data_IF_952967436030
#
_entry.id   IF_952967436030
#
_cell.length_a   1.000
_cell.length_b   1.000
_cell.length_c   1.000
_cell.angle_alpha   90.00
_cell.angle_beta   90.00
_cell.angle_gamma   90.00
#
_symmetry.space_group_name_H-M   'P 1'
#
loop_
_entity.id
_entity.type
_entity.pdbx_description
1 polymer ?
#
# COMPACT_ATOMS: atom_id res chain seq x y z
N UNK A 1 4.61 -67.93 22.59
CA UNK A 1 5.48 -67.01 22.13
C UNK A 1 5.01 -66.13 21.88
N UNK A 2 4.38 -64.81 22.18
CA UNK A 2 3.43 -63.83 21.73
C UNK A 2 4.53 -62.48 21.39
N UNK A 3 5.21 -62.03 20.19
CA UNK A 3 5.67 -60.91 20.37
C UNK A 3 4.87 -59.17 20.48
N UNK A 4 5.03 -59.30 21.29
CA UNK A 4 4.51 -57.48 21.88
C UNK A 4 5.14 -56.26 21.12
N UNK A 5 4.45 -55.99 20.26
CA UNK A 5 4.80 -54.87 19.45
C UNK A 5 4.64 -53.55 20.45
N UNK A 6 5.97 -52.78 20.76
CA UNK A 6 5.52 -51.25 21.25
C UNK A 6 5.37 -50.52 20.09
N UNK A 7 4.07 -50.08 20.06
CA UNK A 7 4.46 -49.05 18.87
C UNK A 7 4.74 -47.51 19.59
N UNK A 8 5.94 -46.93 19.49
CA UNK A 8 6.05 -45.65 19.97
C UNK A 8 5.57 -44.31 19.61
N UNK A 9 4.70 -43.93 20.44
CA UNK A 9 4.18 -43.23 20.45
C UNK A 9 4.67 -41.48 20.81
N UNK A 10 5.83 -41.01 19.50
CA UNK A 10 6.50 -39.96 19.29
C UNK A 10 5.26 -38.64 20.15
N UNK A 11 5.84 -38.51 21.80
CA UNK A 11 5.15 -37.29 22.28
C UNK A 11 5.20 -35.95 21.82
N UNK A 12 4.06 -35.50 20.96
CA UNK A 12 4.22 -33.98 20.35
C UNK A 12 4.58 -32.65 21.23
N UNK A 13 5.88 -32.14 20.98
CA UNK A 13 6.21 -31.25 22.19
C UNK A 13 4.78 -30.08 21.79
N UNK A 14 4.51 -29.32 22.95
CA UNK A 14 3.74 -28.61 23.39
C UNK A 14 4.05 -27.17 22.01
N UNK A 15 3.17 -26.77 21.26
CA UNK A 15 3.53 -25.67 20.29
C UNK A 15 3.36 -24.69 21.00
N UNK A 16 4.59 -23.34 20.97
CA UNK A 16 4.84 -22.55 21.66
C UNK A 16 4.41 -21.01 20.96
N UNK A 17 4.59 -20.42 21.70
CA UNK A 17 3.99 -18.88 20.76
C UNK A 17 4.64 -18.34 19.79
N UNK A 18 6.55 -18.68 19.65
CA UNK A 18 7.01 -18.82 18.27
C UNK A 18 6.61 -19.31 17.28
N UNK A 19 5.94 -20.78 17.77
CA UNK A 19 5.38 -21.57 16.68
C UNK A 19 4.13 -21.19 16.15
N UNK A 20 3.18 -20.47 17.25
CA UNK A 20 2.07 -20.00 16.33
C UNK A 20 2.22 -18.54 16.06
N UNK A 21 3.05 -17.93 15.51
CA UNK A 21 3.81 -16.44 15.21
C UNK A 21 4.45 -16.97 13.91
N UNK A 22 5.29 -17.94 13.66
CA UNK A 22 5.51 -18.92 12.37
C UNK A 22 4.59 -19.41 11.53
N UNK A 23 3.44 -20.22 12.32
CA UNK A 23 2.16 -20.48 11.61
C UNK A 23 1.51 -19.31 10.87
N UNK A 24 1.29 -18.22 11.55
CA UNK A 24 0.31 -16.99 11.24
C UNK A 24 0.97 -16.29 9.92
N UNK A 25 2.48 -16.41 10.32
CA UNK A 25 3.00 -15.48 9.29
C UNK A 25 3.39 -16.68 8.08
N UNK A 26 3.48 -17.04 8.02
CA UNK A 26 2.91 -18.49 7.12
C UNK A 26 1.74 -18.61 6.18
N UNK A 27 0.82 -18.75 6.91
CA UNK A 27 -0.88 -18.25 6.23
C UNK A 27 -1.31 -17.11 6.21
N UNK A 28 -0.96 -16.38 6.33
CA UNK A 28 -0.43 -14.31 5.62
C UNK A 28 0.23 -15.04 4.44
N UNK A 29 1.32 -15.47 4.49
CA UNK A 29 2.06 -15.28 3.03
C UNK A 29 1.15 -16.35 1.99
N UNK A 30 0.74 -17.54 2.63
CA UNK A 30 -0.26 -18.48 1.58
C UNK A 30 -1.22 -17.43 1.21
N UNK A 31 -2.13 -16.74 1.86
CA UNK A 31 -3.01 -16.29 1.90
C UNK A 31 -3.01 -14.81 0.62
N UNK A 32 -1.69 -14.30 0.99
CA UNK A 32 -1.28 -13.31 -0.32
C UNK A 32 -1.06 -14.06 -1.56
N UNK A 33 -0.36 -14.86 -1.51
CA UNK A 33 -0.41 -15.35 -2.69
C UNK A 33 -2.11 -16.07 -3.00
N UNK A 34 -2.77 -16.67 -2.92
CA UNK A 34 -4.24 -16.78 -3.54
C UNK A 34 -4.86 -15.62 -3.81
N UNK A 35 -4.83 -14.41 -3.37
CA UNK A 35 -5.86 -13.43 -3.97
C UNK A 35 -4.70 -12.92 -5.21
N UNK A 36 -3.30 -12.97 -4.88
CA UNK A 36 -2.89 -12.61 -5.95
C UNK A 36 -2.83 -13.23 -7.39
N UNK A 37 -2.88 -14.66 -7.16
CA UNK A 37 -3.36 -15.51 -8.53
C UNK A 37 -4.73 -15.59 -8.83
N UNK A 38 -5.67 -15.14 -7.71
CA UNK A 38 -7.21 -14.99 -8.05
C UNK A 38 -7.14 -13.50 -9.12
N UNK A 39 -5.98 -12.58 -8.77
CA UNK A 39 -6.43 -10.98 -9.42
C UNK A 39 -5.60 -11.19 -10.90
N UNK A 40 -4.46 -11.68 -10.31
CA UNK A 40 -3.57 -11.66 -11.59
C UNK A 40 -2.93 -10.36 -11.89
N UNK A 41 -2.82 -9.82 -10.70
CA UNK A 41 -2.13 -8.08 -10.63
C UNK A 41 -1.13 -7.95 -10.37
N UNK A 42 0.18 -7.56 -10.60
CA UNK A 42 1.67 -7.04 -10.82
C UNK A 42 1.75 -6.87 -9.03
N UNK A 43 2.82 -6.84 -8.76
CA UNK A 43 2.87 -6.46 -7.22
C UNK A 43 3.82 -5.09 -7.08
N UNK A 44 4.28 -4.96 -6.06
CA UNK A 44 4.62 -3.83 -5.57
C UNK A 44 5.96 -2.97 -5.95
N UNK A 45 6.87 -4.60 -6.64
CA UNK A 45 8.36 -4.47 -7.28
C UNK A 45 8.33 -4.09 -8.67
N UNK A 46 7.10 -4.55 -8.86
CA UNK A 46 6.70 -4.21 -10.30
C UNK A 46 6.07 -3.10 -10.86
N UNK A 47 5.26 -2.52 -9.83
CA UNK A 47 4.82 -1.00 -9.72
C UNK A 47 5.82 -0.13 -9.87
N UNK A 48 6.96 -0.51 -8.85
CA UNK A 48 8.13 0.25 -8.78
C UNK A 48 8.77 0.55 -9.98
N UNK A 49 8.88 -0.63 -10.35
CA UNK A 49 9.95 -0.80 -12.05
C UNK A 49 9.30 -0.45 -13.14
N UNK A 50 7.49 -0.03 -13.28
CA UNK A 50 6.94 0.39 -14.26
C UNK A 50 6.99 1.90 -13.63
N UNK A 51 6.99 2.14 -13.12
CA UNK A 51 6.60 3.55 -12.78
C UNK A 51 7.92 4.23 -13.04
N UNK A 52 9.09 3.74 -12.17
CA UNK A 52 10.54 4.16 -12.38
C UNK A 52 10.72 4.47 -13.79
N UNK A 53 10.53 3.66 -14.81
CA UNK A 53 10.78 3.40 -16.30
C UNK A 53 9.88 4.51 -17.27
N UNK A 54 8.21 5.01 -16.73
CA UNK A 54 7.66 6.05 -16.98
C UNK A 54 8.48 7.50 -16.79
N UNK A 55 8.67 7.58 -15.47
CA UNK A 55 9.39 8.74 -15.13
C UNK A 55 11.06 9.18 -15.40
N UNK A 56 11.59 8.32 -16.00
CA UNK A 56 12.87 8.35 -16.81
C UNK A 56 12.55 8.39 -18.58
N UNK A 57 11.44 7.66 -19.17
CA UNK A 57 10.47 8.29 -20.41
C UNK A 57 10.65 10.01 -20.59
N UNK A 58 10.70 9.99 -21.68
CA UNK A 58 9.86 11.16 -22.66
C UNK A 58 8.55 11.78 -22.51
N UNK A 59 7.69 10.75 -21.44
CA UNK A 59 6.39 11.59 -21.35
C UNK A 59 6.05 12.74 -20.84
N UNK A 60 6.90 13.48 -20.28
CA UNK A 60 6.85 14.87 -19.95
C UNK A 60 6.72 15.85 -21.09
N UNK A 61 8.12 15.35 -22.16
CA UNK A 61 8.40 15.89 -23.34
C UNK A 61 7.34 15.63 -24.22
N UNK A 62 6.52 15.02 -24.16
CA UNK A 62 5.41 14.03 -25.49
C UNK A 62 4.33 14.61 -24.62
N UNK A 63 3.80 15.21 -23.98
CA UNK A 63 2.70 16.05 -22.85
C UNK A 63 1.74 14.62 -22.54
N UNK A 64 2.61 13.80 -22.26
CA UNK A 64 1.84 12.54 -21.61
C UNK A 64 1.92 13.02 -20.10
N UNK A 65 0.59 12.53 -19.11
CA UNK A 65 0.68 13.03 -17.69
C UNK A 65 0.90 11.75 -17.49
N UNK A 66 1.26 11.74 -16.40
CA UNK A 66 1.60 10.07 -15.95
C UNK A 66 1.25 10.12 -13.76
N UNK A 67 0.31 9.79 -13.87
CA UNK A 67 -0.25 9.77 -12.35
C UNK A 67 -0.58 8.97 -11.67
N UNK A 68 -0.33 8.93 -10.44
CA UNK A 68 -0.68 7.39 -9.63
C UNK A 68 -1.73 7.73 -8.32
N UNK A 69 -2.58 6.87 -8.09
CA UNK A 69 -3.46 6.51 -7.14
C UNK A 69 -2.93 5.46 -6.47
N UNK A 70 -3.16 5.80 -5.18
CA UNK A 70 -2.94 4.78 -3.74
C UNK A 70 -4.00 4.55 -3.25
N UNK A 71 -4.46 3.12 -3.53
CA UNK A 71 -6.16 2.97 -2.74
C UNK A 71 -5.79 2.15 -1.40
N UNK A 72 -6.45 2.37 -0.22
CA UNK A 72 -6.60 1.87 0.57
C UNK A 72 -8.17 0.93 0.78
N UNK A 73 -8.10 0.45 1.52
CA UNK A 73 -9.68 -0.76 1.91
C UNK A 73 -10.06 -0.08 3.37
N UNK A 74 -10.82 0.51 3.62
CA UNK A 74 -10.92 1.08 4.84
C UNK A 74 -11.21 0.22 6.13
N UNK A 75 -10.65 0.26 6.86
CA UNK A 75 -11.18 -0.82 8.28
C UNK A 75 -11.00 -2.39 7.58
N UNK A 76 -10.37 -3.13 6.90
CA UNK A 76 -10.51 -4.10 6.51
C UNK A 76 -9.89 -5.20 7.47
N UNK A 77 -8.91 -4.53 8.53
CA UNK A 77 -8.76 -6.05 9.59
C UNK A 77 -10.23 -5.67 10.33
N UNK A 78 -10.87 -5.46 10.29
CA UNK A 78 -12.23 -5.35 11.08
C UNK A 78 -12.64 -6.90 10.20
N UNK A 79 -12.90 -6.61 9.31
CA UNK A 79 -13.28 -7.58 8.46
C UNK A 79 -12.85 -8.96 9.19
N UNK A 80 -11.31 -9.38 8.79
CA UNK A 80 -10.88 -10.07 9.34
C UNK A 80 -10.72 -10.37 10.48
N UNK A 81 -11.22 -9.83 11.60
CA UNK A 81 -11.78 -10.18 12.82
C UNK A 81 -13.06 -10.34 13.84
N UNK A 82 -13.97 -9.76 12.40
CA UNK A 82 -15.61 -10.28 12.93
C UNK A 82 -15.94 -11.75 11.60
N UNK A 83 -15.32 -11.72 9.89
CA UNK A 83 -16.14 -12.47 9.64
C UNK A 83 -14.41 -13.94 8.86
N UNK A 84 -13.36 -13.86 9.66
CA UNK A 84 -12.50 -14.86 9.37
C UNK A 84 -11.35 -14.00 8.25
N UNK A 85 -10.40 -14.95 8.02
CA UNK A 85 -9.36 -14.21 6.53
C UNK A 85 -9.69 -14.61 5.62
N UNK A 86 -10.46 -15.39 4.99
CA UNK A 86 -11.20 -15.83 4.12
C UNK A 86 -12.48 -15.26 3.63
N UNK A 87 -13.54 -14.69 4.58
CA UNK A 87 -14.18 -13.49 3.69
C UNK A 87 -13.07 -12.26 3.75
N UNK A 88 -12.08 -11.86 4.31
CA UNK A 88 -11.56 -10.64 3.74
C UNK A 88 -10.89 -10.86 2.64
N UNK A 89 -10.17 -12.26 2.25
CA UNK A 89 -9.34 -12.58 0.56
C UNK A 89 -10.66 -12.29 -0.11
N UNK A 90 -12.03 -12.97 0.05
CA UNK A 90 -12.79 -12.52 -0.85
C UNK A 90 -13.75 -11.51 -1.18
N UNK A 91 -13.68 -10.17 0.01
CA UNK A 91 -13.77 -8.78 0.07
C UNK A 91 -12.34 -7.75 -0.74
N UNK A 92 -11.87 -8.62 -0.87
CA UNK A 92 -10.00 -7.62 -1.45
C UNK A 92 -9.91 -8.50 -2.97
N UNK A 93 -10.50 -9.31 -3.45
CA UNK A 93 -10.73 -10.25 -4.25
C UNK A 93 -11.67 -9.64 -5.65
N UNK A 94 -12.92 -9.34 -4.70
CA UNK A 94 -14.06 -8.53 -5.19
C UNK A 94 -13.75 -6.76 -5.60
N UNK A 95 -13.25 -6.57 -4.40
CA UNK A 95 -12.23 -5.09 -4.53
C UNK A 95 -11.43 -4.95 -5.85
N UNK A 96 -10.61 -5.64 -6.04
CA UNK A 96 -9.50 -5.15 -7.21
C UNK A 96 -10.07 -5.77 -8.60
N UNK A 97 -11.04 -6.43 -8.72
CA UNK A 97 -12.35 -6.92 -9.45
C UNK A 97 -12.75 -5.34 -10.08
N UNK A 98 -13.58 -5.10 -8.98
CA UNK A 98 -13.75 -3.66 -9.26
C UNK A 98 -13.36 -2.27 -9.67
N UNK A 99 -12.31 -2.73 -8.98
CA UNK A 99 -10.93 -1.29 -9.31
C UNK A 99 -10.92 -1.49 -11.07
N UNK A 100 -10.43 -2.95 -11.45
CA UNK A 100 -10.40 -2.86 -12.36
C UNK A 100 -11.35 -2.93 -14.18
N UNK A 101 -12.26 -3.20 -13.23
CA UNK A 101 -13.45 -2.82 -14.35
C UNK A 101 -14.27 -1.19 -14.64
N UNK A 102 -13.91 -0.36 -13.70
CA UNK A 102 -14.38 0.79 -13.72
C UNK A 102 -12.99 1.87 -13.61
N UNK A 103 -11.78 0.87 -14.36
CA UNK A 103 -10.94 2.24 -14.95
C UNK A 103 -10.51 1.84 -16.20
N UNK A 104 -9.93 3.28 -16.93
CA UNK A 104 -9.77 2.91 -18.54
C UNK A 104 -8.38 1.87 -18.74
N UNK A 105 -8.46 1.60 -19.82
CA UNK A 105 -7.55 0.95 -20.58
C UNK A 105 -6.20 1.16 -20.39
N UNK A 106 -6.05 2.55 -20.68
CA UNK A 106 -4.49 3.10 -19.77
C UNK A 106 -3.97 3.24 -19.06
N UNK A 107 -5.28 2.48 -18.12
CA UNK A 107 -4.73 2.57 -16.28
C UNK A 107 -3.99 0.99 -16.52
N UNK A 108 -2.83 0.87 -15.21
CA UNK A 108 -2.65 -0.79 -14.68
C UNK A 108 -3.05 -0.25 -13.29
N UNK A 109 -3.30 -1.34 -13.09
CA UNK A 109 -3.70 -1.85 -11.70
C UNK A 109 -2.48 -2.79 -10.79
N UNK A 110 -2.28 -2.56 -9.22
CA UNK A 110 -1.15 -3.50 -8.88
C UNK A 110 -1.56 -3.54 -7.62
N UNK A 111 -1.47 -4.69 -6.75
CA UNK A 111 -1.56 -4.77 -5.44
C UNK A 111 -0.02 -4.47 -4.76
N UNK A 112 0.31 -4.25 -4.03
CA UNK A 112 1.30 -3.00 -3.40
C UNK A 112 1.81 -3.55 -2.17
N UNK A 113 0.40 -3.78 -1.87
CA UNK A 113 0.05 -4.34 -0.14
C UNK A 113 -0.39 -5.11 0.31
N UNK A 114 -0.93 -5.63 1.81
CA UNK A 114 -2.13 -6.53 2.03
C UNK A 114 -3.58 -6.11 1.34
N UNK A 115 -4.00 -4.80 1.69
CA UNK A 115 -5.22 -4.13 1.50
C UNK A 115 -5.13 -3.26 0.43
N UNK A 116 -3.53 -3.13 0.34
CA UNK A 116 -3.64 -1.76 -0.70
C UNK A 116 -2.97 -1.87 -1.89
N UNK A 117 -3.50 -1.03 -2.92
CA UNK A 117 -3.81 -1.12 -4.31
C UNK A 117 -2.89 -0.11 -4.92
N UNK A 118 -2.70 -0.22 -5.78
CA UNK A 118 -1.73 1.21 -6.73
C UNK A 118 -2.32 1.17 -7.75
N UNK A 119 -2.53 2.32 -8.74
CA UNK A 119 -2.75 2.49 -10.20
C UNK A 119 -2.00 3.18 -10.90
N UNK A 120 -1.13 3.30 -11.82
CA UNK A 120 -0.57 3.77 -12.83
C UNK A 120 -1.65 4.38 -13.49
N UNK A 121 -2.13 5.87 -14.08
CA UNK A 121 -2.57 6.27 -15.51
C UNK A 121 -1.43 6.91 -16.30
N UNK A 122 -1.70 6.53 -17.70
CA UNK A 122 -1.05 7.20 -18.20
C UNK A 122 -1.60 7.41 -19.90
N UNK A 123 -1.38 8.65 -20.03
CA UNK A 123 -2.16 9.20 -21.39
C UNK A 123 -2.36 11.03 -21.37
N UNK A 124 -2.36 11.27 -22.40
CA UNK A 124 -2.82 12.84 -23.05
C UNK A 124 -3.99 13.18 -22.26
N UNK A 125 -4.02 13.51 -20.60
CA UNK A 125 -5.50 13.76 -19.90
C UNK A 125 -5.18 14.71 -18.86
N UNK A 126 -5.94 15.49 -18.63
CA UNK A 126 -5.72 16.47 -17.04
C UNK A 126 -5.85 15.99 -16.10
N UNK A 127 -4.98 15.80 -15.10
CA UNK A 127 -5.20 15.66 -13.94
C UNK A 127 -6.29 15.34 -13.11
N UNK A 128 -7.08 16.74 -13.13
CA UNK A 128 -8.46 16.99 -12.91
C UNK A 128 -9.43 15.91 -13.56
N UNK A 129 -9.48 15.17 -14.52
CA UNK A 129 -10.02 14.12 -15.31
C UNK A 129 -9.65 12.85 -14.62
N UNK A 130 -8.79 12.80 -13.60
CA UNK A 130 -8.43 11.56 -13.41
C UNK A 130 -8.86 11.11 -11.84
N UNK A 131 -9.01 12.99 -11.10
CA UNK A 131 -9.50 12.89 -9.73
C UNK A 131 -10.64 12.75 -10.29
N UNK A 132 -11.52 13.03 -11.17
CA UNK A 132 -13.03 12.84 -11.06
C UNK A 132 -13.14 11.58 -11.23
N UNK A 133 -12.81 11.15 -11.89
CA UNK A 133 -12.70 9.22 -12.28
C UNK A 133 -12.38 8.55 -11.29
N UNK A 134 -11.51 8.78 -10.42
CA UNK A 134 -11.25 8.14 -9.12
C UNK A 134 -12.44 8.51 -7.97
N UNK A 135 -13.12 9.74 -7.84
CA UNK A 135 -13.58 10.38 -7.30
C UNK A 135 -15.31 9.43 -7.43
N UNK A 136 -16.07 9.39 -8.87
CA UNK A 136 -16.59 8.37 -9.40
C UNK A 136 -16.37 6.61 -9.10
N UNK A 137 -15.15 6.35 -9.11
CA UNK A 137 -14.96 5.19 -8.49
C UNK A 137 -15.10 4.89 -7.30
N UNK A 138 -14.98 5.62 -6.46
CA UNK A 138 -15.13 5.42 -5.35
C UNK A 138 -16.53 5.75 -4.49
N UNK A 139 -17.17 6.50 -5.33
CA UNK A 139 -18.75 7.12 -4.80
C UNK A 139 -19.28 5.86 -5.06
N UNK A 140 -19.03 5.37 -6.72
CA UNK A 140 -19.88 3.76 -6.67
C UNK A 140 -18.85 2.60 -6.21
N UNK A 141 -18.31 2.82 -5.12
CA UNK A 141 -17.88 1.51 -4.93
C UNK A 141 -18.93 0.70 -3.88
N UNK A 142 -19.00 -0.26 -4.69
CA UNK A 142 -20.11 -1.61 -3.81
C UNK A 142 -20.08 -2.44 -3.03
N UNK A 143 -18.86 -2.98 -3.07
CA UNK A 143 -18.22 -3.99 -2.28
C UNK A 143 -18.63 -4.33 -0.60
N UNK A 144 -19.60 -5.32 -0.69
CA UNK A 144 -20.51 -5.90 0.64
C UNK A 144 -19.45 -6.49 1.39
N UNK A 145 -19.56 -6.86 2.84
CA UNK A 145 -19.13 -7.54 3.87
C UNK A 145 -20.15 -8.60 3.75
N UNK A 146 -20.04 -9.95 4.54
CA UNK A 146 -20.80 -11.24 4.38
C UNK A 146 -22.27 -10.84 5.12
N UNK A 147 -22.26 -9.59 5.97
CA UNK A 147 -23.45 -9.43 6.84
C UNK A 147 -23.92 -8.17 5.86
N UNK A 148 -23.37 -7.74 4.82
CA UNK A 148 -24.38 -7.20 3.67
C UNK A 148 -23.85 -5.53 3.81
N UNK A 149 -23.01 -5.06 4.49
CA UNK A 149 -22.57 -3.82 5.19
C UNK A 149 -21.70 -2.76 3.77
N UNK A 150 -21.44 -2.04 3.21
CA UNK A 150 -21.15 -1.33 2.39
C UNK A 150 -20.09 -1.17 2.78
N UNK A 151 -18.85 -1.22 1.87
CA UNK A 151 -17.34 -0.84 2.45
C UNK A 151 -17.16 0.69 1.64
N UNK A 152 -15.94 0.93 1.86
CA UNK A 152 -15.36 2.15 1.92
C UNK A 152 -13.90 2.31 1.12
N UNK A 153 -13.64 2.70 0.19
CA UNK A 153 -12.17 3.08 -0.17
C UNK A 153 -11.98 4.77 0.26
N UNK A 154 -9.91 4.59 0.64
CA UNK A 154 -9.80 5.75 0.63
C UNK A 154 -8.95 6.07 -0.51
N UNK A 155 -8.35 7.24 -0.90
CA UNK A 155 -7.72 7.49 -1.91
C UNK A 155 -6.70 8.54 -1.67
N UNK A 156 -5.11 8.57 -2.22
CA UNK A 156 -4.19 9.50 -2.23
C UNK A 156 -3.97 9.54 -3.91
N UNK A 157 -4.29 10.51 -4.67
CA UNK A 157 -3.06 10.86 -5.62
C UNK A 157 -2.12 11.72 -5.87
N UNK A 158 -1.18 11.33 -7.07
CA UNK A 158 0.05 12.10 -6.87
C UNK A 158 0.06 12.26 -8.72
N UNK A 159 0.77 13.74 -8.90
CA UNK A 159 1.44 13.65 -10.73
C UNK A 159 2.77 13.78 -11.17
N UNK A 160 3.07 13.19 -11.27
CA UNK A 160 4.98 13.03 -12.48
C UNK A 160 4.90 13.59 -12.53
N UNK A 161 5.96 14.76 -12.35
CA UNK A 161 6.56 16.21 -13.00
C UNK A 161 6.14 17.25 -12.66
N UNK A 162 4.28 17.65 -11.92
CA UNK A 162 3.89 18.39 -11.30
C UNK A 162 4.06 18.17 -9.53
N UNK A 163 3.99 16.97 -8.93
CA UNK A 163 3.94 16.61 -7.52
C UNK A 163 5.58 16.11 -7.11
N UNK A 164 6.21 15.45 -8.25
CA UNK A 164 7.68 15.13 -8.10
C UNK A 164 7.80 14.52 -9.59
N UNK A 165 9.34 14.57 -9.72
CA UNK A 165 9.45 13.74 -10.91
C UNK A 165 10.58 12.47 -9.84
N UNK A 166 10.41 11.61 -8.68
CA UNK A 166 11.36 10.61 -8.72
C UNK A 166 10.43 10.09 -7.71
N UNK A 167 10.24 8.35 -7.86
CA UNK A 167 9.89 7.24 -7.42
C UNK A 167 9.05 7.78 -5.76
N UNK A 168 10.19 7.74 -5.17
CA UNK A 168 10.26 7.25 -3.80
C UNK A 168 9.62 8.93 -3.55
N UNK A 169 9.82 10.15 -4.18
CA UNK A 169 9.74 11.16 -3.75
C UNK A 169 7.75 11.06 -4.02
N UNK A 170 7.31 10.82 -5.48
CA UNK A 170 5.79 10.56 -6.18
C UNK A 170 5.01 9.96 -5.20
N UNK A 171 5.40 8.46 -4.59
CA UNK A 171 4.79 7.85 -3.92
C UNK A 171 4.60 8.44 -2.40
N UNK A 172 5.59 8.20 -1.85
CA UNK A 172 5.64 9.65 -0.63
C UNK A 172 4.40 10.97 -0.88
N UNK A 173 4.77 11.28 -1.56
CA UNK A 173 3.09 12.24 -1.94
C UNK A 173 1.96 12.03 -1.85
N UNK A 174 1.52 10.94 -2.90
CA UNK A 174 0.32 10.09 -2.76
C UNK A 174 -0.09 9.39 -1.77
N UNK A 175 0.77 8.30 -1.15
CA UNK A 175 0.94 8.46 0.46
C UNK A 175 0.28 9.00 1.81
N UNK A 176 1.25 10.82 1.81
CA UNK A 176 0.63 11.50 2.20
C UNK A 176 -0.88 12.08 1.69
N UNK A 177 -1.20 12.58 0.60
CA UNK A 177 -2.86 12.77 0.81
C UNK A 177 -3.47 11.81 0.81
N UNK A 178 -2.85 10.23 1.08
CA UNK A 178 -3.65 9.03 0.98
C UNK A 178 -3.96 9.33 3.20
N UNK A 179 -3.19 9.23 3.38
CA UNK A 179 -2.58 9.45 4.93
C UNK A 179 -3.93 10.52 5.15
N UNK A 180 -3.59 11.66 4.94
CA UNK A 180 -4.64 13.08 4.83
C UNK A 180 -6.32 12.50 4.34
N UNK A 181 -6.67 11.80 3.63
CA UNK A 181 -7.68 11.45 3.47
C UNK A 181 -8.50 10.67 4.59
N UNK A 182 -7.34 9.71 5.27
CA UNK A 182 -7.62 9.00 6.18
C UNK A 182 -7.98 9.41 7.38
N UNK A 183 -7.55 10.48 7.67
CA UNK A 183 -7.39 10.99 8.89
C UNK A 183 -8.44 12.47 8.83
N UNK A 184 -8.81 12.92 7.70
CA UNK A 184 -9.93 13.31 7.50
C UNK A 184 -11.84 12.85 7.60
N UNK A 185 -11.32 11.62 7.77
CA UNK A 185 -12.68 10.72 7.82
C UNK A 185 -12.95 9.33 6.92
N UNK A 186 -11.74 9.00 6.40
CA UNK A 186 -11.55 8.28 5.24
C UNK A 186 -12.96 8.25 3.88
N UNK A 187 -13.11 6.99 3.56
CA UNK A 187 -14.32 7.19 2.15
C UNK A 187 -14.00 8.93 1.24
N UNK A 188 -13.00 9.01 0.76
CA UNK A 188 -12.28 9.99 0.02
C UNK A 188 -11.15 9.75 -0.72
N UNK A 189 -10.93 11.28 -1.39
CA UNK A 189 -9.84 10.76 -2.70
C UNK A 189 -9.63 12.10 -2.05
N UNK A 190 -7.78 12.58 -2.01
CA UNK A 190 -7.24 13.39 -1.82
C UNK A 190 -6.00 13.60 -2.66
N UNK A 191 -5.51 14.78 -3.25
CA UNK A 191 -4.55 15.20 -4.12
C UNK A 191 -3.34 15.40 -3.46
N UNK A 192 -1.74 14.97 -3.66
CA UNK A 192 -1.26 15.92 -3.43
C UNK A 192 -0.66 17.43 -3.02
N UNK A 193 -0.05 17.61 -1.88
CA UNK A 193 -0.20 19.59 -2.07
C UNK A 193 1.05 19.84 -2.04
N UNK A 194 1.72 20.64 -1.99
CA UNK A 194 2.83 21.71 -1.84
C UNK A 194 2.80 21.61 -0.08
N UNK A 195 3.31 20.81 0.49
CA UNK A 195 3.85 20.90 2.06
C UNK A 195 4.79 22.43 2.03
N UNK A 196 3.73 23.29 2.96
CA UNK A 196 4.74 24.05 3.82
C UNK A 196 6.02 23.98 4.67
N UNK A 197 7.49 23.49 4.07
CA UNK A 197 8.11 23.64 4.85
C UNK A 197 8.76 24.12 5.81
N UNK A 198 8.24 23.50 6.93
CA UNK A 198 8.94 24.18 8.32
C UNK A 198 10.65 23.56 9.29
N UNK A 199 11.31 24.46 9.14
CA UNK A 199 12.41 24.08 9.85
C UNK A 199 12.65 23.37 11.25
N UNK A 200 12.76 22.45 11.68
CA UNK A 200 12.93 21.81 13.06
C UNK A 200 14.37 21.42 13.50
N UNK A 201 14.72 21.87 14.29
CA UNK A 201 16.45 21.85 14.61
C UNK A 201 16.05 20.72 15.59
N UNK A 202 17.08 19.61 16.02
CA UNK A 202 17.27 18.46 16.55
C UNK A 202 18.54 18.33 16.91
N UNK A 203 18.89 17.40 17.79
CA UNK A 203 20.41 16.97 18.18
C UNK A 203 20.30 15.43 17.57
N UNK A 204 21.39 14.72 16.74
CA UNK A 204 22.06 13.51 16.59
C UNK A 204 23.17 12.89 17.47
N UNK A 205 23.32 11.78 17.26
CA UNK A 205 24.90 11.55 18.43
C UNK A 205 25.49 11.13 16.56
N UNK A 206 27.18 11.43 16.84
CA UNK A 206 28.16 11.06 15.24
C UNK A 206 27.67 9.75 15.08
N UNK A 207 27.41 8.96 15.62
CA UNK A 207 27.07 7.67 14.96
C UNK A 207 25.93 7.50 14.09
N UNK A 208 24.62 8.44 14.35
CA UNK A 208 23.35 8.02 13.74
C UNK A 208 23.34 9.62 12.75
N UNK A 209 24.50 9.91 12.62
CA UNK A 209 24.98 11.05 11.49
C UNK A 209 25.71 10.24 10.21
N UNK A 210 26.67 9.45 10.99
CA UNK A 210 27.39 8.51 9.78
C UNK A 210 27.06 7.87 8.82
N UNK A 211 25.90 7.19 10.15
CA UNK A 211 25.18 6.01 9.02
C UNK A 211 23.82 6.67 8.27
N UNK A 212 23.22 7.91 8.52
CA UNK A 212 22.54 8.67 8.26
C UNK A 212 23.19 8.71 6.44
N UNK A 213 24.38 9.23 6.54
CA UNK A 213 25.45 9.97 5.13
C UNK A 213 25.39 8.43 4.35
N UNK A 214 25.67 7.47 5.14
CA UNK A 214 26.36 6.28 4.45
C UNK A 214 24.99 5.18 3.67
N UNK A 215 23.56 5.77 4.49
CA UNK A 215 22.96 5.36 3.86
C UNK A 215 22.36 5.84 2.43
N UNK A 216 22.17 7.87 2.88
CA UNK A 216 21.97 8.37 1.57
C UNK A 216 22.88 8.32 0.27
N UNK A 217 24.11 8.34 0.99
CA UNK A 217 25.36 7.33 -0.33
C UNK A 217 24.48 6.33 -1.08
N UNK A 218 24.47 5.06 -0.08
CA UNK A 218 24.16 3.65 -0.67
C UNK A 218 22.45 3.61 -1.69
N UNK A 219 21.25 4.42 -1.36
CA UNK A 219 19.89 4.68 -1.58
C UNK A 219 20.18 6.20 -2.63
N UNK A 220 21.10 6.48 -2.73
CA UNK A 220 21.08 8.00 -3.81
C UNK A 220 20.17 8.97 -3.17
N UNK A 221 19.53 9.09 -2.12
CA UNK A 221 18.65 9.79 -1.60
C UNK A 221 19.38 10.93 -0.28
N UNK A 222 18.93 12.38 -0.17
CA UNK A 222 19.20 13.24 0.17
C UNK A 222 18.72 13.08 1.78
N UNK A 223 19.68 13.24 3.01
CA UNK A 223 19.66 12.92 4.08
C UNK A 223 18.33 13.35 4.88
N UNK A 224 17.95 14.71 4.48
CA UNK A 224 16.85 15.34 4.71
C UNK A 224 15.32 14.87 4.38
N UNK A 225 15.36 14.14 3.00
CA UNK A 225 14.14 13.00 2.44
C UNK A 225 14.05 12.17 3.61
N UNK A 226 15.14 11.05 3.76
CA UNK A 226 15.06 10.20 4.99
C UNK A 226 14.95 10.40 6.13
N UNK A 227 15.27 11.43 6.89
CA UNK A 227 14.77 12.08 8.19
C UNK A 227 13.10 12.45 8.14
N UNK A 228 13.05 12.68 6.60
CA UNK A 228 10.95 13.30 6.56
C UNK A 228 10.60 11.52 6.96
N UNK A 229 11.14 10.86 6.10
CA UNK A 229 10.45 9.08 6.14
C UNK A 229 10.26 8.97 7.25
N UNK A 230 11.42 8.58 8.05
CA UNK A 230 11.95 8.45 9.13
C UNK A 230 10.65 9.05 10.25
N UNK A 231 10.23 10.06 10.24
CA UNK A 231 9.65 10.52 11.07
C UNK A 231 8.06 10.55 10.84
N UNK A 232 7.49 10.04 9.40
CA UNK A 232 6.49 9.74 9.11
C UNK A 232 6.26 8.39 9.33
N UNK A 233 7.06 7.49 9.30
CA UNK A 233 7.00 6.11 9.61
C UNK A 233 7.08 6.13 11.14
N UNK A 234 7.54 7.33 12.01
CA UNK A 234 7.48 7.09 13.34
C UNK A 234 6.02 7.76 13.89
N UNK A 235 5.14 9.42 13.10
CA UNK A 235 4.11 9.49 13.26
C UNK A 235 2.93 8.07 13.01
N UNK A 236 3.14 7.23 12.08
CA UNK A 236 2.12 6.30 11.44
C UNK A 236 2.20 5.62 12.69
N UNK A 237 3.48 5.24 13.08
CA UNK A 237 3.59 3.96 14.42
C UNK A 237 2.23 4.26 15.38
N UNK A 238 2.57 5.43 15.64
CA UNK A 238 1.84 6.19 16.97
C UNK A 238 -0.18 6.63 17.05
N UNK A 239 0.32 7.27 15.58
CA UNK A 239 -1.23 7.53 14.88
C UNK A 239 -2.42 5.77 14.89
N UNK A 240 -1.55 4.93 14.75
CA UNK A 240 -2.32 3.94 15.07
C UNK A 240 -2.83 2.85 16.20
N UNK A 241 -2.20 3.74 17.31
CA UNK A 241 -2.49 3.48 19.30
C UNK A 241 -3.65 4.14 19.13
N UNK A 242 -4.95 3.74 19.28
CA UNK A 242 -6.09 4.54 19.89
C UNK A 242 -5.67 5.03 21.18
N UNK A 243 -5.75 5.97 21.57
CA UNK A 243 -5.83 6.91 22.89
C UNK A 243 -6.66 6.31 23.73
#
# INVERSE_FOLDING_TARGET
MAKKTTENVEAKRPITVEDHKALNARNEKLNRNAVNLALGFPNGDEFEKDLTALLDSDCEANGETVVIALIDFDKFMHINTDFGVEAGDNVLIETGRYIKDNIPEYAKVYRIGGDEFAVIFRGICEREDIFLLLNDLKNNFNVKTPDGAIQTITIGMATAFIDANRYAELVRKADGALYRAKIQGRNRIAMAKEEKMIPKTSHYTQDQLQRLANLSKREGVGEAILLREALDMLLRKYDLLPY
#
